data_IF_493109462718
#
_entry.id   IF_493109462718
#
_cell.length_a   1.000
_cell.length_b   1.000
_cell.length_c   1.000
_cell.angle_alpha   90.00
_cell.angle_beta   90.00
_cell.angle_gamma   90.00
#
_symmetry.space_group_name_H-M   'P 1'
#
loop_
_entity.id
_entity.type
_entity.pdbx_description
1 polymer ?
#
# COMPACT_ATOMS: atom_id res chain seq x y z
N UNK A 1 18.11 -6.10 -8.88
CA UNK A 1 17.77 -5.85 -7.65
C UNK A 1 16.34 -5.39 -7.74
N UNK A 2 15.28 -5.76 -6.85
CA UNK A 2 14.06 -5.59 -6.82
C UNK A 2 13.88 -4.45 -6.65
N UNK A 3 13.09 -3.00 -7.33
CA UNK A 3 13.26 -1.61 -7.12
C UNK A 3 11.54 -1.40 -7.16
N UNK A 4 11.04 -1.02 -6.19
CA UNK A 4 11.61 -0.44 -5.03
C UNK A 4 12.04 -1.61 -3.57
N UNK A 5 13.28 -1.15 -2.44
CA UNK A 5 13.20 -1.78 -1.50
C UNK A 5 12.57 -2.49 -0.69
N UNK A 6 12.30 -4.19 -0.47
CA UNK A 6 10.34 -4.51 0.46
C UNK A 6 11.21 -4.03 1.42
N UNK A 7 12.13 -3.46 2.16
CA UNK A 7 12.52 -3.11 3.85
C UNK A 7 11.79 -1.81 3.94
N UNK A 8 12.06 -0.76 2.65
CA UNK A 8 11.43 0.55 2.17
C UNK A 8 9.62 0.47 3.03
N UNK A 9 9.51 -0.60 1.95
CA UNK A 9 8.05 -1.00 1.26
C UNK A 9 7.19 -1.38 2.96
N UNK A 10 8.53 -1.79 3.54
CA UNK A 10 7.58 -2.86 5.03
C UNK A 10 7.96 -1.44 6.23
N UNK A 11 8.78 -0.48 5.92
CA UNK A 11 8.31 0.45 6.78
C UNK A 11 7.63 1.84 6.67
N UNK A 12 6.87 1.69 5.55
CA UNK A 12 5.66 2.40 5.23
C UNK A 12 4.50 2.22 5.90
N UNK A 13 4.28 0.54 6.29
CA UNK A 13 3.36 0.07 5.97
C UNK A 13 3.10 -0.49 7.35
N UNK A 14 4.42 -0.34 8.44
CA UNK A 14 4.92 -1.09 9.96
C UNK A 14 5.08 -2.67 10.07
N UNK A 15 4.93 -3.71 8.68
CA UNK A 15 5.12 -4.82 8.60
C UNK A 15 4.98 -5.88 7.22
N UNK A 16 4.90 -6.57 6.79
CA UNK A 16 5.26 -7.71 5.97
C UNK A 16 3.70 -8.11 5.21
N UNK A 17 2.65 -8.21 6.08
CA UNK A 17 1.73 -8.51 6.03
C UNK A 17 0.51 -7.54 5.98
N UNK A 18 0.85 -6.37 6.65
CA UNK A 18 0.33 -5.18 5.94
C UNK A 18 1.00 -4.56 4.64
N UNK A 19 1.90 -5.12 4.36
CA UNK A 19 2.12 -4.39 2.97
C UNK A 19 1.60 -5.21 1.65
N UNK A 20 1.79 -6.85 2.32
CA UNK A 20 0.80 -7.37 1.15
C UNK A 20 -0.55 -7.42 0.82
N UNK A 21 -1.08 -6.97 2.17
CA UNK A 21 -2.62 -6.59 2.17
C UNK A 21 -2.89 -5.35 1.31
N UNK A 22 -2.11 -4.26 1.76
CA UNK A 22 -2.40 -2.69 1.40
C UNK A 22 -2.00 -2.83 0.12
N UNK A 23 -1.24 -3.57 -0.14
CA UNK A 23 -0.59 -3.64 -2.55
C UNK A 23 -1.54 -4.48 -3.05
N UNK A 24 -2.32 -5.41 -2.41
CA UNK A 24 -3.39 -5.95 -2.92
C UNK A 24 -4.72 -5.32 -2.94
N UNK A 25 -4.89 -4.99 -2.27
CA UNK A 25 -5.99 -3.57 -2.06
C UNK A 25 -5.91 -3.08 -3.27
N UNK A 26 -4.97 -2.07 -2.93
CA UNK A 26 -4.74 -0.65 -3.57
C UNK A 26 -4.58 -1.45 -5.56
N UNK A 27 -3.97 -2.60 -5.69
CA UNK A 27 -4.17 -3.41 -7.01
C UNK A 27 -5.45 -3.48 -7.59
N UNK A 28 -6.46 -3.94 -6.87
CA UNK A 28 -7.45 -4.14 -7.26
C UNK A 28 -8.25 -2.70 -7.56
N UNK A 29 -8.54 -1.72 -6.43
CA UNK A 29 -8.99 -0.54 -6.71
C UNK A 29 -8.30 0.23 -8.17
N UNK A 30 -6.95 -0.23 -8.58
CA UNK A 30 -6.87 0.50 -9.77
C UNK A 30 -7.08 -0.32 -11.07
N UNK A 31 -7.60 -1.58 -10.75
CA UNK A 31 -8.41 -2.38 -11.83
C UNK A 31 -9.86 -1.53 -11.77
N UNK A 32 -10.37 -1.74 -10.74
CA UNK A 32 -12.11 -1.51 -10.71
C UNK A 32 -12.06 0.03 -11.08
N UNK A 33 -11.30 1.03 -11.10
CA UNK A 33 -10.99 2.52 -11.55
C UNK A 33 -10.64 2.63 -13.34
N UNK A 34 -10.43 1.11 -13.77
CA UNK A 34 -9.52 1.46 -14.86
C UNK A 34 -8.20 2.58 -14.86
N UNK A 35 -7.57 2.87 -14.04
CA UNK A 35 -6.41 3.78 -13.59
C UNK A 35 -5.15 3.24 -14.18
N UNK A 36 -5.12 2.35 -14.81
CA UNK A 36 -4.02 1.93 -15.21
C UNK A 36 -3.92 2.31 -16.81
N UNK A 37 -2.45 2.96 -17.06
CA UNK A 37 -1.82 3.50 -18.64
C UNK A 37 -1.18 2.54 -19.32
N UNK A 38 -1.59 1.57 -20.16
CA UNK A 38 -1.05 1.05 -21.05
C UNK A 38 -0.97 -0.27 -20.93
N UNK A 39 0.48 -0.95 -20.32
CA UNK A 39 0.81 -2.02 -20.03
C UNK A 39 1.23 -2.33 -18.64
N UNK A 40 0.97 -1.13 -17.96
CA UNK A 40 1.22 -1.00 -16.57
C UNK A 40 0.78 -2.10 -15.78
N UNK A 41 1.14 -2.65 -14.86
CA UNK A 41 0.88 -4.29 -14.22
C UNK A 41 0.26 -3.27 -12.81
N UNK A 42 -1.07 -3.25 -12.25
CA UNK A 42 -1.50 -2.92 -11.19
C UNK A 42 -1.21 -2.90 -10.01
N UNK A 43 -0.09 -3.98 -10.01
CA UNK A 43 1.14 -4.24 -8.63
C UNK A 43 1.90 -3.22 -8.65
N UNK A 44 2.58 -3.30 -9.76
CA UNK A 44 3.55 -2.52 -10.24
C UNK A 44 3.08 -1.14 -9.72
N UNK A 45 2.76 -0.55 -10.01
CA UNK A 45 1.76 1.05 -10.16
C UNK A 45 1.26 1.09 -8.43
N UNK A 46 0.53 0.07 -7.56
CA UNK A 46 0.37 -0.36 -6.44
C UNK A 46 1.58 0.21 -5.39
N UNK A 47 2.90 -0.33 -5.74
CA UNK A 47 3.95 -0.81 -4.88
C UNK A 47 4.21 0.87 -5.16
N UNK A 48 4.62 1.00 -6.72
CA UNK A 48 5.12 2.91 -7.05
C UNK A 48 4.29 3.96 -5.77
N UNK A 49 3.40 3.56 -6.25
CA UNK A 49 2.43 4.34 -5.26
C UNK A 49 2.78 4.76 -3.69
N UNK A 50 2.97 3.51 -3.08
CA UNK A 50 3.10 3.15 -2.11
C UNK A 50 4.60 3.70 -1.55
N UNK A 51 5.52 3.24 -2.47
CA UNK A 51 6.70 4.03 -1.93
C UNK A 51 6.82 5.51 -2.52
N UNK A 52 6.14 6.32 -2.96
CA UNK A 52 6.15 7.15 -3.29
C UNK A 52 5.33 8.62 -2.32
N UNK A 53 4.70 7.47 -1.36
CA UNK A 53 4.01 8.04 -0.11
C UNK A 53 2.69 8.65 -1.08
N UNK A 54 2.14 8.12 -1.85
CA UNK A 54 1.17 8.50 -2.34
C UNK A 54 -0.28 7.78 -1.99
N UNK A 55 0.11 7.48 -1.02
CA UNK A 55 -1.14 6.16 -0.19
C UNK A 55 -1.18 6.85 0.97
N UNK A 56 -2.91 7.55 1.47
CA UNK A 56 -2.97 7.29 2.88
C UNK A 56 -3.72 5.91 3.52
N UNK A 57 -2.67 5.20 4.36
CA UNK A 57 -3.36 4.26 4.87
C UNK A 57 -3.77 4.51 6.10
N UNK A 58 -5.81 4.43 6.39
CA UNK A 58 -5.95 4.96 7.58
C UNK A 58 -6.27 3.44 7.94
N UNK A 59 -5.53 2.85 9.09
CA UNK A 59 -5.47 2.17 10.61
C UNK A 59 -6.97 2.52 11.05
N UNK A 60 -7.70 1.76 11.34
CA UNK A 60 -8.80 2.33 12.07
C UNK A 60 -8.43 1.81 13.66
N UNK A 61 -6.95 2.34 14.05
CA UNK A 61 -7.14 2.44 15.53
C UNK A 61 -7.66 3.53 16.25
N UNK A 62 -9.38 2.83 16.60
CA UNK A 62 -9.25 3.81 17.24
C UNK A 62 -8.59 3.49 19.28
N UNK A 63 -7.67 4.50 18.81
CA UNK A 63 -7.50 5.35 20.36
C UNK A 63 -8.24 4.77 21.63
N UNK A 64 -8.38 3.59 22.36
CA UNK A 64 -8.99 3.14 23.42
C UNK A 64 -8.07 4.26 24.39
N UNK A 65 -8.08 5.17 24.62
CA UNK A 65 -7.58 5.50 26.03
C UNK A 65 -8.86 5.28 27.10
N UNK A 66 -7.99 4.11 27.80
CA UNK A 66 -8.90 3.89 29.02
C UNK A 66 -8.33 4.56 29.82
N UNK A 67 -9.64 5.58 30.04
CA UNK A 67 -9.71 6.02 31.74
C UNK A 67 -10.44 5.13 32.41
N UNK A 68 -9.75 4.72 33.20
CA UNK A 68 -9.70 3.68 34.19
C UNK A 68 -9.36 5.34 35.64
#
# INVERSE_FOLDING_TARGET
MNQPPIDKLVNEVGCRYSLVTVVAKRARQLLEAQALQGNEKSVTKAVNELYSHKLHIANNTSENSGSI
#
